data_IF_254823157191
#
_entry.id   IF_254823157191
#
_cell.length_a   1.000
_cell.length_b   1.000
_cell.length_c   1.000
_cell.angle_alpha   90.00
_cell.angle_beta   90.00
_cell.angle_gamma   90.00
#
_symmetry.space_group_name_H-M   'P 1'
#
loop_
_entity.id
_entity.type
_entity.pdbx_description
1 polymer ?
#
# COMPACT_ATOMS: atom_id res chain seq x y z
N UNK A 1 74.60 -22.50 -9.41
CA UNK A 1 74.39 -22.71 -8.62
C UNK A 1 75.27 -22.38 -7.86
N UNK A 2 75.56 -22.26 -6.66
CA UNK A 2 74.67 -20.63 -5.80
C UNK A 2 75.35 -19.53 -4.97
N UNK A 3 74.93 -18.90 -4.49
CA UNK A 3 73.63 -18.38 -4.92
C UNK A 3 73.79 -16.53 -3.76
N UNK A 4 73.06 -15.51 -5.11
CA UNK A 4 73.17 -14.42 -4.18
C UNK A 4 72.17 -13.35 -3.61
N UNK A 5 72.86 -11.97 -2.87
CA UNK A 5 72.52 -10.69 -2.56
C UNK A 5 71.02 -11.01 -1.70
N UNK A 6 70.37 -9.41 -1.02
CA UNK A 6 69.81 -8.54 -1.38
C UNK A 6 69.96 -7.70 -0.17
N UNK A 7 70.51 -6.25 -0.22
CA UNK A 7 70.19 -5.13 0.87
C UNK A 7 68.65 -4.71 1.16
N UNK A 8 69.02 -4.26 2.22
CA UNK A 8 67.68 -3.55 2.57
C UNK A 8 67.54 -2.30 3.54
N UNK A 9 67.16 -0.95 3.50
CA UNK A 9 66.94 0.47 4.53
C UNK A 9 65.51 0.73 4.06
N UNK A 10 65.05 1.87 4.51
CA UNK A 10 64.66 2.00 6.07
C UNK A 10 63.52 2.33 6.08
N UNK A 11 62.92 2.09 7.78
CA UNK A 11 61.50 2.53 7.97
C UNK A 11 61.71 4.42 8.50
N UNK A 12 59.91 5.20 7.98
CA UNK A 12 59.69 6.17 8.56
C UNK A 12 58.77 6.43 9.88
N UNK A 13 58.76 7.34 10.31
CA UNK A 13 58.51 7.73 12.10
C UNK A 13 56.92 8.63 11.78
N UNK A 14 56.20 8.36 12.70
CA UNK A 14 54.96 9.42 12.40
C UNK A 14 53.96 9.72 13.84
N UNK A 15 54.13 10.72 14.60
CA UNK A 15 53.44 11.24 14.97
C UNK A 15 52.72 11.22 16.18
N UNK A 16 52.48 11.69 17.47
CA UNK A 16 51.66 11.79 18.66
C UNK A 16 50.57 11.26 19.53
N UNK A 17 50.41 10.92 20.46
CA UNK A 17 49.70 10.36 20.91
C UNK A 17 48.28 11.39 21.75
N UNK A 18 47.59 11.60 20.95
CA UNK A 18 46.64 12.67 21.86
C UNK A 18 44.66 12.15 21.71
N UNK A 19 44.32 12.55 23.18
CA UNK A 19 43.14 12.16 23.02
C UNK A 19 42.05 10.79 23.97
N UNK A 20 41.87 10.73 24.71
CA UNK A 20 41.19 10.15 25.65
C UNK A 20 39.84 10.53 25.15
N UNK A 21 39.03 9.96 23.77
CA UNK A 21 37.66 10.20 23.21
C UNK A 21 36.77 8.91 23.94
N UNK A 22 36.04 9.76 25.15
CA UNK A 22 35.10 9.04 25.74
C UNK A 22 33.79 9.10 24.93
N UNK A 23 33.66 7.86 24.03
CA UNK A 23 32.28 7.52 23.02
C UNK A 23 31.21 7.72 24.32
N UNK A 24 30.67 8.52 24.33
CA UNK A 24 29.23 9.07 24.61
C UNK A 24 28.70 7.63 24.04
N UNK A 25 28.09 6.62 25.03
CA UNK A 25 27.36 6.15 24.79
C UNK A 25 25.62 6.20 24.05
N UNK A 26 25.56 5.43 22.76
CA UNK A 26 24.55 5.57 21.96
C UNK A 26 23.30 5.76 23.21
N UNK A 27 22.06 6.26 22.95
CA UNK A 27 21.05 6.05 24.18
C UNK A 27 20.50 4.66 24.37
N UNK A 28 20.74 4.10 25.21
CA UNK A 28 20.15 2.82 24.87
C UNK A 28 19.14 2.85 24.85
N UNK A 29 18.56 2.13 23.57
CA UNK A 29 17.67 1.51 22.74
C UNK A 29 16.35 1.03 24.16
N UNK A 30 15.46 2.05 24.67
CA UNK A 30 14.42 1.71 25.37
C UNK A 30 13.77 0.30 25.26
N UNK A 31 13.66 -0.23 26.16
CA UNK A 31 13.07 -1.40 26.29
C UNK A 31 11.93 -1.57 25.72
N UNK A 32 11.48 -2.13 24.25
CA UNK A 32 10.27 -2.36 23.76
C UNK A 32 9.11 -2.24 24.86
N UNK A 33 8.66 -2.82 25.86
CA UNK A 33 7.82 -2.80 26.55
C UNK A 33 7.72 -1.30 27.80
N UNK A 34 8.46 -0.27 27.55
CA UNK A 34 8.50 1.08 28.08
C UNK A 34 8.79 1.94 26.62
N UNK A 35 8.87 1.84 25.66
CA UNK A 35 8.38 2.26 24.66
C UNK A 35 6.56 2.19 24.16
N UNK A 36 6.50 1.10 24.79
CA UNK A 36 4.51 0.91 24.44
C UNK A 36 3.96 2.21 25.15
N UNK A 37 4.57 1.96 26.90
CA UNK A 37 4.28 2.63 28.02
C UNK A 37 4.31 4.31 27.96
N UNK A 38 5.60 4.77 27.44
CA UNK A 38 5.54 5.80 27.01
C UNK A 38 4.81 6.70 25.93
N UNK A 39 4.51 5.71 24.53
CA UNK A 39 3.29 6.11 23.65
C UNK A 39 2.07 6.07 24.23
N UNK A 40 1.55 5.61 25.07
CA UNK A 40 0.04 5.55 25.45
C UNK A 40 0.01 6.85 26.62
N UNK A 41 1.45 6.72 27.22
CA UNK A 41 1.19 8.44 28.18
C UNK A 41 0.73 9.57 27.39
N UNK A 42 1.96 9.35 25.77
CA UNK A 42 2.46 10.78 25.02
C UNK A 42 0.72 10.58 24.47
N UNK A 43 -0.18 9.51 24.53
CA UNK A 43 -1.56 10.00 23.59
C UNK A 43 -2.72 10.40 24.19
N UNK A 44 -2.43 10.52 25.87
CA UNK A 44 -3.20 10.61 26.97
C UNK A 44 -2.84 12.27 27.57
N UNK A 45 -1.73 12.57 26.95
CA UNK A 45 -0.86 14.01 28.03
C UNK A 45 -2.40 14.84 28.07
N UNK A 46 -3.35 14.89 27.05
CA UNK A 46 -4.07 16.25 27.42
C UNK A 46 -4.61 16.07 28.64
N UNK A 47 -5.20 14.84 29.08
CA UNK A 47 -6.22 14.30 30.15
C UNK A 47 -5.42 14.45 31.73
N UNK A 48 -4.42 14.07 31.02
CA UNK A 48 -2.51 13.98 32.57
C UNK A 48 -2.67 15.45 32.62
N UNK A 49 -2.35 16.16 31.89
CA UNK A 49 -2.32 17.63 31.95
C UNK A 49 -3.57 18.56 32.77
N UNK A 50 -4.81 18.23 32.77
CA UNK A 50 -6.06 18.88 32.86
C UNK A 50 -6.01 18.06 34.46
N UNK A 51 -5.64 16.89 35.00
CA UNK A 51 -5.80 16.24 35.92
C UNK A 51 -4.72 17.01 37.05
N UNK A 52 -3.18 16.98 36.38
CA UNK A 52 -1.81 18.04 37.05
C UNK A 52 -2.20 18.97 37.46
N UNK A 53 -2.98 19.73 36.47
CA UNK A 53 -4.08 21.29 36.58
C UNK A 53 -4.59 21.47 37.53
N UNK A 54 -5.86 20.26 37.76
CA UNK A 54 -6.78 20.38 38.67
C UNK A 54 -6.11 20.18 40.05
N UNK A 55 -5.27 19.16 40.01
CA UNK A 55 -4.69 18.82 41.86
C UNK A 55 -3.25 20.28 41.91
N UNK A 56 -2.86 20.84 41.37
CA UNK A 56 -2.60 21.83 41.36
C UNK A 56 -3.46 23.36 41.94
N UNK A 57 -4.40 23.30 41.60
CA UNK A 57 -5.69 24.26 41.70
C UNK A 57 -6.21 23.89 43.06
N UNK A 58 -6.30 22.42 43.23
CA UNK A 58 -6.91 22.15 44.41
C UNK A 58 -5.84 22.42 45.89
N UNK A 59 -4.44 22.28 45.48
CA UNK A 59 -3.18 22.51 46.16
C UNK A 59 -3.10 24.08 46.61
N UNK A 60 -3.03 24.52 45.80
CA UNK A 60 -2.79 26.37 45.92
C UNK A 60 -3.70 26.93 46.51
N UNK A 61 -5.37 26.27 46.32
CA UNK A 61 -6.47 26.89 46.71
C UNK A 61 -6.49 26.23 48.35
N UNK A 62 -6.60 24.87 48.56
CA UNK A 62 -6.95 25.04 50.31
C UNK A 62 -5.30 25.41 50.94
N UNK A 63 -4.12 25.50 50.54
CA UNK A 63 -2.93 25.31 50.96
C UNK A 63 -3.10 26.85 51.24
N UNK A 64 -3.80 27.50 50.33
CA UNK A 64 -3.77 29.21 50.04
C UNK A 64 -4.76 29.17 51.19
N UNK A 65 -5.96 28.58 51.68
CA UNK A 65 -7.13 28.42 52.69
C UNK A 65 -6.11 28.39 53.96
N UNK A 66 -5.61 27.76 54.26
CA UNK A 66 -4.75 26.80 55.26
C UNK A 66 -4.11 28.21 56.08
N UNK A 67 -3.25 28.91 55.15
CA UNK A 67 -2.62 30.24 55.51
C UNK A 67 -3.14 30.82 56.07
N UNK A 68 -4.11 31.57 54.72
CA UNK A 68 -5.33 32.45 55.75
C UNK A 68 -6.05 32.13 56.68
N UNK A 69 -6.42 30.94 56.95
CA UNK A 69 -7.08 30.42 58.58
C UNK A 69 -6.11 30.31 59.74
N UNK A 70 -5.10 30.23 59.37
CA UNK A 70 -4.68 29.38 60.51
C UNK A 70 -4.77 28.24 60.79
N UNK A 71 -3.69 27.15 60.16
CA UNK A 71 -3.77 26.10 60.52
C UNK A 71 -3.64 25.94 61.81
N UNK A 72 -2.31 26.25 62.25
CA UNK A 72 -1.79 26.15 63.61
C UNK A 72 -2.59 27.33 64.37
N UNK A 73 -2.52 27.07 65.69
CA UNK A 73 -3.31 27.90 66.17
C UNK A 73 -2.22 28.83 67.46
N UNK A 74 -0.70 28.94 66.54
CA UNK A 74 0.45 29.12 67.68
C UNK A 74 0.70 30.82 67.54
N UNK A 75 1.32 31.13 68.26
CA UNK A 75 0.91 33.12 68.25
C UNK A 75 1.61 33.67 66.96
N UNK A 76 2.37 33.03 66.23
CA UNK A 76 3.35 33.39 65.01
C UNK A 76 2.65 33.20 63.37
N UNK A 77 1.56 32.07 63.91
CA UNK A 77 1.32 31.92 62.12
C UNK A 77 2.04 30.85 61.63
N UNK A 78 1.76 30.78 60.23
CA UNK A 78 2.46 29.78 59.40
C UNK A 78 3.08 30.18 58.23
N UNK A 79 3.73 30.09 57.81
CA UNK A 79 4.35 30.92 56.37
C UNK A 79 3.79 30.07 55.11
N UNK A 80 3.34 30.81 54.47
CA UNK A 80 3.14 30.43 52.88
C UNK A 80 3.80 29.31 52.24
N UNK A 81 5.00 29.18 52.24
CA UNK A 81 5.88 28.10 51.53
C UNK A 81 5.40 26.81 52.81
N UNK A 82 5.36 26.96 53.84
CA UNK A 82 4.77 25.59 54.99
C UNK A 82 3.82 25.40 55.00
N UNK A 83 2.77 26.25 54.65
CA UNK A 83 1.54 25.75 54.01
C UNK A 83 1.12 25.04 52.88
N UNK A 84 1.65 25.50 51.77
CA UNK A 84 1.67 24.62 50.89
C UNK A 84 2.56 23.47 50.86
N UNK A 85 3.76 23.06 51.61
CA UNK A 85 4.19 22.06 51.62
C UNK A 85 3.59 20.76 52.52
N UNK A 86 3.23 21.88 54.11
CA UNK A 86 1.55 20.79 54.61
C UNK A 86 0.56 20.34 53.93
N UNK A 87 -0.07 20.91 52.95
CA UNK A 87 -0.89 21.03 52.22
C UNK A 87 -0.83 19.88 51.03
N UNK A 88 0.42 19.85 50.68
CA UNK A 88 0.84 18.76 49.55
C UNK A 88 1.49 17.54 50.26
N UNK A 89 1.79 17.32 51.58
CA UNK A 89 2.13 16.30 52.16
C UNK A 89 0.71 15.90 52.61
N UNK A 90 -0.44 16.35 53.23
CA UNK A 90 -1.62 16.24 53.55
C UNK A 90 -2.35 15.36 52.26
N UNK A 91 -2.31 16.37 51.23
CA UNK A 91 -2.98 16.08 49.96
C UNK A 91 -2.21 14.44 49.57
N UNK A 92 -1.39 13.85 49.14
CA UNK A 92 -0.24 13.30 49.09
C UNK A 92 -0.48 11.72 49.96
N UNK A 93 -0.90 12.17 51.44
CA UNK A 93 -0.72 11.17 52.26
C UNK A 93 0.90 10.83 52.63
N UNK A 94 1.70 11.96 52.92
CA UNK A 94 3.12 11.20 52.47
C UNK A 94 3.80 11.54 54.21
N UNK A 95 2.87 12.34 54.83
CA UNK A 95 3.17 12.40 56.73
C UNK A 95 4.81 13.14 56.72
N UNK A 96 5.01 13.40 55.62
CA UNK A 96 6.69 14.30 55.51
C UNK A 96 6.62 15.58 56.21
N UNK A 97 5.46 16.43 56.00
CA UNK A 97 5.25 17.55 57.13
C UNK A 97 3.48 17.54 57.69
N UNK A 98 3.94 17.36 59.31
CA UNK A 98 2.70 16.89 59.96
C UNK A 98 2.79 18.25 60.69
N UNK A 99 1.53 19.21 60.35
CA UNK A 99 1.38 20.21 61.65
C UNK A 99 -0.35 19.55 61.56
N UNK A 100 -0.38 19.31 62.71
CA UNK A 100 -1.79 19.25 63.42
C UNK A 100 -2.88 20.31 63.13
N UNK A 101 -4.18 20.43 62.87
CA UNK A 101 -4.85 21.81 62.79
C UNK A 101 -5.67 22.01 63.85
N UNK A 102 -5.38 22.85 65.40
CA UNK A 102 -5.93 23.54 66.19
C UNK A 102 -7.03 23.69 66.04
N UNK A 103 -7.45 24.70 64.55
CA UNK A 103 -8.58 25.24 64.49
C UNK A 103 -9.96 24.36 63.38
N UNK A 104 -11.24 24.59 63.80
CA UNK A 104 -11.99 23.46 63.00
C UNK A 104 -12.14 23.69 61.69
N UNK A 105 -11.61 24.84 61.45
CA UNK A 105 -11.96 25.62 59.74
C UNK A 105 -10.36 24.37 58.97
N UNK A 106 -8.87 24.72 60.25
CA UNK A 106 -7.74 23.61 59.50
C UNK A 106 -8.06 22.20 59.31
N UNK A 107 -9.06 21.29 60.42
CA UNK A 107 -9.68 20.28 60.51
C UNK A 107 -10.66 20.07 59.26
N UNK A 108 -11.57 20.87 59.07
CA UNK A 108 -12.66 21.22 57.67
C UNK A 108 -11.00 20.67 56.40
N UNK A 109 -10.34 21.76 55.76
CA UNK A 109 -8.70 22.10 55.46
C UNK A 109 -8.72 20.47 54.90
N UNK A 110 -7.93 20.15 56.32
CA UNK A 110 -7.21 18.59 55.99
C UNK A 110 -8.20 17.91 55.79
N UNK A 111 -9.35 17.39 56.42
CA UNK A 111 -10.68 16.46 55.63
C UNK A 111 -10.31 16.69 53.99
N UNK A 112 -11.15 18.10 53.51
CA UNK A 112 -10.96 18.39 51.84
C UNK A 112 -9.58 17.61 51.18
N UNK A 113 -8.68 18.06 51.65
CA UNK A 113 -7.30 17.95 51.46
C UNK A 113 -6.89 16.46 51.11
N UNK A 114 -7.58 15.87 51.71
CA UNK A 114 -7.52 13.57 51.99
C UNK A 114 -8.72 13.69 51.16
N UNK A 115 -9.49 13.97 51.18
CA UNK A 115 -10.70 13.25 50.24
C UNK A 115 -10.30 13.44 49.18
N UNK A 116 -9.95 14.91 48.73
CA UNK A 116 -9.90 15.35 47.34
C UNK A 116 -8.21 14.75 46.47
N UNK A 117 -7.57 14.18 47.58
CA UNK A 117 -6.00 13.63 47.52
C UNK A 117 -6.39 12.32 47.14
N UNK A 118 -7.23 11.59 47.39
CA UNK A 118 -7.36 10.17 47.08
C UNK A 118 -8.23 10.30 45.99
N UNK A 119 -9.43 11.11 45.60
CA UNK A 119 -10.09 10.94 44.37
C UNK A 119 -9.34 11.49 43.32
N UNK A 120 -7.81 12.26 43.70
CA UNK A 120 -7.01 12.63 42.19
C UNK A 120 -6.11 11.68 42.01
N UNK A 121 -5.90 10.65 43.26
CA UNK A 121 -4.73 9.32 43.10
C UNK A 121 -5.56 8.29 42.24
N UNK A 122 -6.91 8.49 42.56
CA UNK A 122 -7.86 7.45 42.06
C UNK A 122 -7.67 7.47 40.77
N UNK A 123 -8.26 8.69 39.95
CA UNK A 123 -8.46 9.35 38.57
C UNK A 123 -7.31 9.02 37.76
N UNK A 124 -6.18 9.20 38.53
CA UNK A 124 -4.93 9.32 37.56
C UNK A 124 -4.44 7.86 37.74
N UNK A 125 -5.02 6.76 38.27
CA UNK A 125 -4.31 5.45 38.27
C UNK A 125 -5.90 5.03 37.37
N UNK A 126 -6.68 5.26 37.06
CA UNK A 126 -8.01 4.89 35.97
C UNK A 126 -7.72 5.37 34.73
N UNK A 127 -7.06 6.73 34.51
CA UNK A 127 -6.69 7.29 33.22
C UNK A 127 -5.78 6.24 32.73
N UNK A 128 -4.39 5.93 33.59
CA UNK A 128 -3.64 5.59 33.42
C UNK A 128 -3.74 4.11 33.21
N UNK A 129 -4.80 3.35 33.45
CA UNK A 129 -5.24 2.12 33.44
C UNK A 129 -5.62 1.51 32.24
N UNK A 130 -6.78 2.86 31.89
CA UNK A 130 -7.52 2.66 30.52
C UNK A 130 -6.74 2.81 29.24
N UNK A 131 -5.39 4.12 30.05
CA UNK A 131 -4.59 4.17 28.59
C UNK A 131 -4.25 3.02 27.78
N UNK A 132 -3.72 2.21 28.87
CA UNK A 132 -2.54 0.79 28.67
C UNK A 132 -3.51 0.06 28.29
N UNK A 133 -4.53 -0.27 28.87
CA UNK A 133 -5.70 -1.46 28.57
C UNK A 133 -5.65 -0.68 26.85
N UNK A 134 -6.24 0.32 26.47
CA UNK A 134 -6.58 0.70 24.84
C UNK A 134 -5.51 0.55 24.17
N UNK A 135 -4.11 0.40 24.79
CA UNK A 135 -3.14 0.53 24.17
C UNK A 135 -2.80 -1.36 23.44
N UNK A 136 -2.62 -2.05 24.97
CA UNK A 136 -2.72 -3.22 24.55
C UNK A 136 -3.52 -3.65 23.59
N UNK A 137 -5.39 -3.52 23.69
CA UNK A 137 -6.28 -4.09 22.91
C UNK A 137 -5.38 -3.41 21.42
N UNK A 138 -5.36 -2.06 20.85
CA UNK A 138 -5.05 -2.02 19.87
C UNK A 138 -4.13 -2.71 19.08
N UNK A 139 -2.43 -3.08 20.22
CA UNK A 139 -2.04 -3.91 19.39
C UNK A 139 -2.15 -5.35 19.11
N UNK A 140 -3.06 -5.79 20.30
CA UNK A 140 -3.44 -7.12 19.93
C UNK A 140 -4.70 -6.93 18.45
N UNK A 141 -4.86 -6.36 18.53
CA UNK A 141 -6.09 -5.85 17.37
C UNK A 141 -4.51 -5.55 16.16
N UNK A 142 -4.00 -4.74 16.08
CA UNK A 142 -3.23 -4.93 15.10
C UNK A 142 -2.35 -6.69 14.83
N UNK A 143 -1.99 -7.03 15.38
CA UNK A 143 -1.20 -8.40 15.67
C UNK A 143 -2.69 -9.54 14.96
N UNK A 144 -3.28 -9.32 15.36
CA UNK A 144 -4.95 -10.03 14.91
C UNK A 144 -4.65 -9.92 13.19
N UNK A 145 -5.34 -8.96 12.77
CA UNK A 145 -4.82 -8.09 11.57
C UNK A 145 -3.92 -8.30 10.60
N UNK A 146 -2.85 -8.30 11.21
CA UNK A 146 -1.69 -8.99 10.56
C UNK A 146 -1.35 -10.44 10.26
N UNK A 147 -1.76 -11.07 11.10
CA UNK A 147 -1.89 -13.10 10.93
C UNK A 147 -3.15 -13.02 10.38
N UNK A 148 -4.25 -12.11 10.04
CA UNK A 148 -5.45 -12.30 9.07
C UNK A 148 -4.96 -12.01 7.60
N UNK A 149 -4.37 -11.03 7.59
CA UNK A 149 -3.39 -10.48 6.52
C UNK A 149 -2.79 -11.92 5.40
N UNK A 150 -1.68 -12.37 6.09
CA UNK A 150 -0.93 -13.10 6.22
C UNK A 150 -1.75 -14.56 5.51
N UNK A 151 -2.79 -14.86 6.16
CA UNK A 151 -3.79 -16.32 6.00
C UNK A 151 -4.72 -15.95 4.93
N UNK A 152 -4.88 -14.33 4.44
CA UNK A 152 -5.58 -14.36 3.06
C UNK A 152 -4.46 -14.20 2.19
N UNK A 153 -3.01 -13.61 2.01
CA UNK A 153 -2.38 -13.76 0.99
C UNK A 153 -1.93 -15.39 0.56
N UNK A 154 -1.96 -15.93 1.64
CA UNK A 154 -1.56 -17.60 1.80
C UNK A 154 -2.86 -17.93 0.40
N UNK A 155 -4.10 -17.41 0.78
CA UNK A 155 -5.41 -18.00 0.42
C UNK A 155 -5.64 -17.55 -1.11
N UNK A 156 -4.63 -16.31 -1.40
CA UNK A 156 -4.63 -15.69 -2.53
C UNK A 156 -3.81 -16.49 -3.82
N UNK A 157 -2.88 -17.06 -3.39
CA UNK A 157 -1.33 -18.41 -3.76
C UNK A 157 -2.05 -19.24 -4.09
N UNK A 158 -2.97 -20.09 -3.58
CA UNK A 158 -3.65 -21.29 -4.16
C UNK A 158 -4.72 -21.27 -5.23
N UNK A 159 -5.17 -21.53 -6.17
CA UNK A 159 -5.86 -21.92 -7.22
C UNK A 159 -7.10 -22.92 -5.89
N UNK A 160 -8.38 -22.47 -6.79
CA UNK A 160 -9.80 -23.08 -5.91
C UNK A 160 -9.59 -24.55 -5.88
N UNK A 161 -9.20 -24.92 -7.16
CA UNK A 161 -9.68 -26.15 -7.73
C UNK A 161 -8.45 -26.82 -8.02
N UNK A 162 -7.93 -28.34 -7.99
CA UNK A 162 -6.74 -28.93 -8.74
C UNK A 162 -6.94 -28.78 -10.45
N UNK A 163 -8.10 -28.70 -10.84
CA UNK A 163 -8.03 -28.51 -12.64
C UNK A 163 -7.60 -27.05 -12.62
N UNK A 164 -7.60 -26.26 -11.68
CA UNK A 164 -7.36 -24.59 -12.17
C UNK A 164 -5.43 -24.54 -11.86
N UNK A 165 -5.08 -25.52 -10.78
CA UNK A 165 -3.23 -25.52 -10.90
C UNK A 165 -2.91 -26.08 -11.43
N UNK A 166 -3.77 -27.06 -12.34
CA UNK A 166 -3.32 -27.92 -13.83
C UNK A 166 -3.30 -27.05 -14.96
N UNK A 167 -4.17 -26.34 -15.25
CA UNK A 167 -4.49 -25.50 -15.80
C UNK A 167 -3.03 -24.59 -15.87
N UNK A 168 -3.53 -23.34 -14.77
CA UNK A 168 -2.31 -22.06 -14.77
C UNK A 168 -0.97 -22.86 -15.24
N UNK A 169 -0.13 -24.15 -14.57
CA UNK A 169 1.24 -24.18 -14.49
C UNK A 169 1.00 -24.90 -16.07
N UNK A 170 0.14 -25.84 -16.80
CA UNK A 170 0.05 -25.88 -18.22
C UNK A 170 0.58 -24.24 -18.82
N UNK A 171 -0.27 -23.39 -18.48
CA UNK A 171 -0.01 -22.51 -19.42
C UNK A 171 0.88 -21.17 -19.26
N UNK A 172 2.06 -21.91 -18.27
CA UNK A 172 3.38 -20.82 -18.00
C UNK A 172 3.02 -20.10 -16.77
N UNK A 173 2.17 -20.12 -16.23
CA UNK A 173 1.67 -18.75 -15.10
C UNK A 173 1.71 -19.67 -13.81
N UNK A 174 2.84 -20.03 -13.11
CA UNK A 174 3.06 -20.79 -12.09
C UNK A 174 2.73 -20.38 -10.82
N UNK A 175 3.18 -18.79 -10.79
CA UNK A 175 3.25 -17.91 -9.80
C UNK A 175 1.92 -16.94 -9.69
N UNK A 176 1.31 -17.09 -10.83
CA UNK A 176 0.05 -16.46 -11.00
C UNK A 176 -1.33 -16.82 -9.33
N UNK A 177 -1.92 -15.94 -8.90
CA UNK A 177 -2.17 -15.60 -7.52
C UNK A 177 -3.70 -16.45 -8.31
N UNK A 178 -4.84 -16.66 -7.18
CA UNK A 178 -6.03 -16.60 -7.33
C UNK A 178 -6.40 -14.96 -7.82
N UNK A 179 -7.60 -15.47 -8.92
CA UNK A 179 -8.42 -14.16 -9.59
C UNK A 179 -8.58 -13.66 -8.18
N UNK A 180 -9.87 -14.35 -7.31
CA UNK A 180 -10.52 -13.59 -6.36
C UNK A 180 -10.81 -14.42 -5.54
N UNK A 181 -11.30 -13.83 -4.27
CA UNK A 181 -11.85 -14.40 -3.07
C UNK A 181 -13.46 -14.03 -2.50
N UNK A 182 -14.45 -14.68 -2.37
CA UNK A 182 -15.93 -13.85 -2.14
C UNK A 182 -15.55 -13.54 -0.43
N UNK A 183 -16.24 -13.25 -0.11
CA UNK A 183 -16.72 -12.82 1.02
C UNK A 183 -17.67 -13.92 1.67
N UNK A 184 -18.24 -14.78 1.47
CA UNK A 184 -18.15 -16.12 1.79
C UNK A 184 -17.58 -17.10 2.17
N UNK A 185 -16.52 -17.29 0.56
CA UNK A 185 -15.56 -18.62 0.86
C UNK A 185 -14.66 -18.13 2.08
N UNK A 186 -14.34 -16.35 2.18
CA UNK A 186 -13.29 -16.47 3.30
C UNK A 186 -14.35 -16.70 5.10
N UNK A 187 -15.69 -16.68 5.01
CA UNK A 187 -15.85 -16.14 6.38
C UNK A 187 -16.16 -18.15 6.61
N UNK A 188 -16.42 -18.66 5.35
CA UNK A 188 -16.51 -19.98 5.66
C UNK A 188 -15.17 -20.99 5.58
N UNK A 189 -13.88 -20.49 5.07
CA UNK A 189 -13.25 -21.49 4.66
C UNK A 189 -11.68 -21.21 5.93
N UNK A 190 -11.74 -19.59 5.88
CA UNK A 190 -10.94 -19.26 6.74
C UNK A 190 -11.36 -18.79 7.84
N UNK A 191 -12.65 -18.74 8.12
CA UNK A 191 -13.34 -18.94 9.49
C UNK A 191 -13.20 -17.48 9.88
N UNK A 192 -12.73 -15.95 9.09
CA UNK A 192 -13.09 -14.92 9.48
C UNK A 192 -14.63 -13.74 9.32
N UNK A 193 -14.64 -13.71 10.73
CA UNK A 193 -15.86 -12.78 10.97
C UNK A 193 -16.01 -12.09 10.04
N UNK A 194 -17.31 -10.85 10.22
CA UNK A 194 -17.22 -9.82 8.42
C UNK A 194 -16.63 -9.10 8.98
N UNK A 195 -16.21 -8.25 9.93
CA UNK A 195 -16.11 -7.22 10.57
C UNK A 195 -14.48 -6.98 10.60
N UNK A 196 -13.92 -8.37 10.62
CA UNK A 196 -12.43 -8.77 10.41
C UNK A 196 -11.89 -8.41 8.72
N UNK A 197 -12.61 -8.63 7.96
CA UNK A 197 -12.38 -8.57 6.44
C UNK A 197 -12.35 -7.15 6.22
N UNK A 198 -12.99 -6.33 6.67
CA UNK A 198 -13.07 -4.95 6.56
C UNK A 198 -12.04 -3.94 7.50
N UNK A 199 -11.86 -4.72 8.69
CA UNK A 199 -10.77 -4.54 9.18
C UNK A 199 -9.31 -4.53 8.85
N UNK A 200 -9.12 -6.18 8.20
CA UNK A 200 -7.43 -6.34 7.32
C UNK A 200 -7.77 -4.89 6.17
N UNK A 201 -8.85 -4.94 5.31
CA UNK A 201 -8.88 -4.12 4.14
C UNK A 201 -8.49 -2.54 4.58
N UNK A 202 -9.23 -2.12 5.92
CA UNK A 202 -8.62 -0.65 6.05
C UNK A 202 -7.30 -0.38 6.54
N UNK A 203 -6.30 -1.73 6.88
CA UNK A 203 -4.91 -1.43 7.32
C UNK A 203 -4.23 -2.29 6.35
N UNK A 204 -4.39 -2.72 4.83
CA UNK A 204 -3.62 -3.15 4.30
C UNK A 204 -3.96 -2.75 2.68
N UNK A 205 -3.47 -1.71 2.38
CA UNK A 205 -4.13 -1.51 0.91
C UNK A 205 -3.58 -2.27 -0.34
N UNK A 206 -3.36 -3.28 -0.07
CA UNK A 206 -3.12 -4.49 -0.90
C UNK A 206 -3.82 -5.38 -1.18
N UNK A 207 -5.65 -4.82 -0.82
CA UNK A 207 -6.72 -5.69 -0.70
C UNK A 207 -7.46 -4.57 -1.29
N UNK A 208 -8.83 -4.98 -1.94
CA UNK A 208 -9.94 -3.96 -2.22
C UNK A 208 -11.17 -5.18 -2.42
N UNK A 209 -11.90 -4.73 -1.84
CA UNK A 209 -13.85 -5.30 -2.09
C UNK A 209 -13.62 -4.36 -2.82
N UNK A 210 -14.82 -5.17 -3.84
CA UNK A 210 -15.49 -5.29 -4.71
C UNK A 210 -16.62 -5.67 -5.05
N UNK A 211 -17.92 -5.56 -5.05
CA UNK A 211 -18.87 -5.91 -5.45
C UNK A 211 -18.87 -6.49 -7.19
N UNK A 212 -19.43 -7.26 -7.62
CA UNK A 212 -19.39 -7.75 -8.93
C UNK A 212 -20.63 -8.43 -9.00
N UNK A 213 -21.19 -8.76 -9.72
CA UNK A 213 -22.56 -8.98 -10.64
C UNK A 213 -22.17 -10.86 -10.86
N UNK A 214 -23.21 -11.41 -10.19
CA UNK A 214 -23.45 -12.88 -10.36
C UNK A 214 -22.85 -13.36 -11.71
N UNK A 215 -24.11 -13.15 -12.81
CA UNK A 215 -23.72 -12.97 -13.87
C UNK A 215 -24.38 -11.86 -14.96
N UNK A 216 -23.91 -11.81 -16.11
CA UNK A 216 -24.10 -10.76 -17.07
C UNK A 216 -25.42 -10.44 -17.02
N UNK A 217 -25.40 -8.78 -16.81
CA UNK A 217 -27.02 -8.39 -16.72
C UNK A 217 -27.79 -8.84 -15.52
N UNK A 218 -26.82 -9.40 -14.76
CA UNK A 218 -27.72 -9.97 -13.75
C UNK A 218 -27.93 -8.21 -12.31
N UNK A 219 -29.11 -8.29 -11.93
CA UNK A 219 -28.62 -7.22 -10.56
C UNK A 219 -28.22 -7.85 -8.89
N UNK A 220 -28.44 -9.13 -9.48
CA UNK A 220 -27.43 -10.02 -8.29
C UNK A 220 -26.16 -9.84 -8.77
N UNK A 221 -25.25 -9.68 -7.03
CA UNK A 221 -24.38 -9.32 -6.95
C UNK A 221 -23.55 -10.14 -5.67
N UNK A 222 -21.98 -10.34 -5.89
CA UNK A 222 -21.28 -11.03 -4.75
C UNK A 222 -20.05 -9.84 -4.45
N UNK A 223 -20.08 -9.83 -3.39
CA UNK A 223 -18.88 -9.08 -2.78
C UNK A 223 -17.58 -10.24 -2.68
N UNK A 224 -16.59 -9.54 -3.48
CA UNK A 224 -15.59 -10.14 -3.85
C UNK A 224 -14.45 -9.15 -3.13
N UNK A 225 -13.29 -9.68 -2.70
CA UNK A 225 -12.21 -9.44 -2.66
C UNK A 225 -11.00 -9.86 -3.53
N UNK A 226 -10.22 -8.42 -3.81
CA UNK A 226 -8.56 -8.62 -4.83
C UNK A 226 -7.74 -8.50 -3.95
N UNK A 227 -6.87 -9.35 -4.31
CA UNK A 227 -5.44 -9.01 -3.81
C UNK A 227 -4.46 -8.20 -5.02
N UNK A 228 -4.06 -7.18 -5.47
CA UNK A 228 -2.99 -6.91 -5.93
C UNK A 228 -1.13 -5.90 -5.15
N UNK A 229 -0.34 -5.80 -6.01
CA UNK A 229 0.78 -5.52 -5.30
C UNK A 229 0.22 -3.99 -5.08
N UNK A 230 0.85 -3.30 -3.84
CA UNK A 230 0.49 -2.32 -3.29
C UNK A 230 2.13 -1.24 -3.02
N UNK A 231 2.88 -1.66 -3.77
CA UNK A 231 4.58 -0.59 -3.63
C UNK A 231 4.45 0.58 -3.90
N UNK A 232 3.94 0.93 -4.85
CA UNK A 232 3.90 2.91 -5.31
C UNK A 232 2.78 3.61 -4.67
N UNK A 233 2.75 4.89 -5.22
CA UNK A 233 1.91 5.89 -4.29
C UNK A 233 0.59 5.55 -4.95
N UNK A 234 0.56 4.87 -6.70
CA UNK A 234 -0.57 4.74 -7.60
C UNK A 234 -1.34 2.82 -7.84
N UNK A 235 -0.62 2.53 -6.94
CA UNK A 235 -0.94 1.08 -6.93
C UNK A 235 0.39 0.03 -7.15
N UNK A 236 0.92 -0.68 -8.03
CA UNK A 236 1.68 -1.53 -8.33
C UNK A 236 2.64 -1.34 -9.53
N UNK A 237 4.16 -2.05 -9.09
CA UNK A 237 5.08 -2.10 -9.84
C UNK A 237 5.89 -2.90 -9.65
N UNK A 238 6.06 -3.92 -10.63
CA UNK A 238 7.24 -5.09 -10.46
C UNK A 238 8.07 -4.59 -11.66
N UNK A 239 9.28 -4.81 -11.26
CA UNK A 239 10.43 -4.15 -12.11
C UNK A 239 11.32 -5.79 -12.19
N UNK A 240 11.32 -5.98 -13.83
CA UNK A 240 12.56 -7.18 -13.71
C UNK A 240 13.80 -6.45 -14.52
N UNK A 241 14.78 -6.66 -14.03
CA UNK A 241 16.30 -6.13 -14.59
C UNK A 241 16.21 -6.67 -15.89
N UNK A 242 16.99 -6.04 -17.22
CA UNK A 242 16.72 -6.44 -18.18
C UNK A 242 15.25 -6.75 -18.97
N UNK A 243 14.15 -6.95 -18.62
CA UNK A 243 13.21 -6.96 -19.32
C UNK A 243 12.89 -6.14 -20.61
N UNK A 244 12.75 -6.34 -21.39
CA UNK A 244 12.49 -5.59 -22.83
C UNK A 244 10.85 -5.87 -22.96
N UNK A 245 10.24 -6.63 -22.20
CA UNK A 245 8.68 -6.94 -21.97
C UNK A 245 8.41 -5.91 -21.01
N UNK A 246 7.19 -5.15 -21.50
CA UNK A 246 6.45 -3.94 -20.47
C UNK A 246 5.15 -4.68 -20.59
N UNK A 247 4.14 -4.77 -19.24
CA UNK A 247 2.79 -4.67 -19.72
C UNK A 247 2.45 -3.56 -18.54
N UNK A 248 0.88 -3.01 -18.95
CA UNK A 248 0.57 -2.10 -17.91
C UNK A 248 -0.87 -1.75 -18.25
N UNK A 249 -1.58 -2.00 -16.78
CA UNK A 249 -2.93 -1.77 -16.58
C UNK A 249 -2.95 -0.45 -16.05
N UNK A 250 -4.14 0.32 -16.84
CA UNK A 250 -4.32 1.68 -16.00
C UNK A 250 -5.86 1.70 -15.28
N UNK A 251 -6.35 0.77 -15.74
CA UNK A 251 -7.60 0.65 -15.16
C UNK A 251 -8.18 -0.28 -14.50
N UNK A 252 -7.08 -0.80 -13.33
CA UNK A 252 -7.30 -2.05 -12.57
C UNK A 252 -8.13 -1.49 -11.16
N UNK A 253 -7.91 0.13 -11.24
CA UNK A 253 -8.97 0.28 -10.18
C UNK A 253 -10.70 0.65 -10.88
N UNK A 254 -10.62 0.92 -12.09
CA UNK A 254 -11.76 0.96 -12.17
C UNK A 254 -12.99 -0.47 -12.76
N UNK A 255 -12.27 -1.22 -12.97
CA UNK A 255 -12.62 -2.38 -13.42
C UNK A 255 -12.10 -3.75 -12.55
N UNK A 256 -13.14 -4.78 -12.70
CA UNK A 256 -13.13 -6.00 -11.53
C UNK A 256 -11.86 -7.10 -12.87
N UNK A 257 -10.88 -7.07 -12.00
CA UNK A 257 -9.87 -8.39 -12.67
C UNK A 257 -9.06 -7.88 -13.42
N UNK A 258 -9.16 -6.58 -13.94
CA UNK A 258 -8.19 -6.47 -14.93
C UNK A 258 -6.78 -6.35 -15.02
N UNK A 259 -6.41 -6.05 -13.68
CA UNK A 259 -5.20 -5.66 -13.06
C UNK A 259 -4.66 -7.10 -12.67
N UNK A 260 -5.36 -7.84 -12.52
CA UNK A 260 -4.97 -9.45 -12.17
C UNK A 260 -4.88 -10.21 -13.56
N UNK A 261 -5.64 -10.09 -15.10
CA UNK A 261 -5.70 -10.23 -16.01
C UNK A 261 -3.77 -9.87 -16.40
N UNK A 262 -3.42 -8.81 -16.25
CA UNK A 262 -2.54 -7.93 -16.60
C UNK A 262 -1.28 -8.57 -15.99
N UNK A 263 -1.54 -8.64 -14.58
CA UNK A 263 -0.75 -9.50 -13.85
C UNK A 263 0.30 -10.73 -14.18
N UNK A 264 -1.05 -11.46 -14.80
CA UNK A 264 -1.08 -13.14 -15.15
C UNK A 264 -0.32 -12.78 -16.16
N UNK A 265 -0.60 -11.65 -17.32
CA UNK A 265 0.03 -12.14 -18.40
C UNK A 265 1.61 -11.47 -18.19
N UNK A 266 1.91 -10.66 -17.29
CA UNK A 266 3.30 -10.33 -16.98
C UNK A 266 4.32 -11.08 -17.07
N UNK A 267 3.71 -11.91 -15.73
CA UNK A 267 3.74 -13.22 -15.11
C UNK A 267 4.71 -14.38 -16.59
N UNK A 268 3.67 -14.82 -17.12
CA UNK A 268 3.63 -15.08 -18.61
C UNK A 268 4.96 -14.83 -19.17
N UNK A 269 4.67 -13.57 -19.58
CA UNK A 269 5.98 -13.17 -20.48
C UNK A 269 7.54 -12.67 -19.52
N UNK A 270 7.35 -12.95 -18.44
CA UNK A 270 8.28 -12.67 -17.97
C UNK A 270 8.83 -11.50 -18.12
N UNK A 271 7.66 -10.29 -18.09
CA UNK A 271 7.56 -8.82 -18.19
C UNK A 271 7.49 -7.89 -17.07
N UNK A 272 8.12 -6.88 -17.38
CA UNK A 272 7.94 -5.84 -15.80
C UNK A 272 6.08 -5.45 -16.10
N UNK A 273 5.80 -4.87 -14.80
CA UNK A 273 4.21 -4.85 -14.98
C UNK A 273 4.07 -3.87 -13.84
N UNK A 274 3.31 -2.67 -14.73
CA UNK A 274 2.64 -1.47 -14.04
C UNK A 274 1.54 -1.80 -13.64
N UNK A 275 0.80 -1.47 -12.78
CA UNK A 275 -0.74 -1.53 -12.45
C UNK A 275 -0.97 -0.07 -11.46
N UNK A 276 -2.24 0.57 -11.89
CA UNK A 276 -2.76 1.47 -11.32
C UNK A 276 -4.03 0.93 -10.36
N UNK A 277 -3.81 0.62 -9.02
CA UNK A 277 -4.85 0.37 -8.53
C UNK A 277 -5.70 1.23 -7.55
N UNK A 278 -5.37 2.72 -7.25
CA UNK A 278 -6.15 3.60 -6.31
C UNK A 278 -6.95 4.41 -7.01
N UNK A 279 -6.62 4.71 -8.13
CA UNK A 279 -7.04 6.10 -9.05
C UNK A 279 -8.05 5.81 -10.28
N UNK A 280 -9.32 6.34 -10.63
CA UNK A 280 -9.86 6.23 -11.38
C UNK A 280 -10.81 7.57 -12.14
N UNK A 281 -11.27 7.70 -13.51
CA UNK A 281 -12.32 8.95 -13.43
C UNK A 281 -13.82 8.58 -12.87
N UNK A 282 -13.78 7.33 -12.69
CA UNK A 282 -15.36 7.44 -12.20
C UNK A 282 -15.19 7.18 -10.54
N UNK A 283 -13.57 7.22 -9.50
CA UNK A 283 -13.97 7.40 -8.31
C UNK A 283 -14.71 8.16 -7.67
N UNK A 284 -15.61 8.18 -6.57
CA UNK A 284 -16.68 8.63 -5.58
C UNK A 284 -15.96 9.61 -5.14
N UNK A 285 -14.36 9.63 -4.69
CA UNK A 285 -13.63 10.02 -4.16
C UNK A 285 -12.78 11.49 -5.07
N UNK A 286 -13.55 12.54 -4.81
CA UNK A 286 -12.39 13.76 -5.99
C UNK A 286 -11.23 13.82 -6.28
N UNK A 287 -9.95 12.94 -4.89
CA UNK A 287 -9.31 13.37 -4.69
C UNK A 287 -8.19 11.88 -5.76
N UNK A 288 -9.28 11.29 -5.94
CA UNK A 288 -8.97 9.81 -6.62
C UNK A 288 -9.39 9.88 -8.57
N UNK A 289 -10.17 11.03 -8.20
CA UNK A 289 -11.17 10.95 -10.23
C UNK A 289 -9.38 11.30 -10.71
N UNK A 290 -8.29 10.71 -10.88
CA UNK A 290 -7.34 10.84 -11.99
C UNK A 290 -7.53 9.90 -12.83
N UNK A 291 -7.43 10.13 -14.33
CA UNK A 291 -7.45 9.40 -15.48
C UNK A 291 -6.01 8.92 -15.89
N UNK A 292 -5.63 7.43 -15.78
CA UNK A 292 -4.47 7.11 -16.17
C UNK A 292 -4.51 6.65 -17.27
N UNK A 293 -5.57 6.27 -17.98
CA UNK A 293 -5.49 5.82 -19.57
C UNK A 293 -4.98 7.10 -20.14
N UNK A 294 -6.16 8.39 -20.12
CA UNK A 294 -6.14 9.42 -20.94
C UNK A 294 -5.57 10.58 -20.30
N UNK A 295 -4.46 10.96 -20.31
CA UNK A 295 -3.93 12.74 -19.12
C UNK A 295 -3.15 13.29 -20.21
N UNK A 296 -2.87 14.94 -20.45
CA UNK A 296 -2.45 15.52 -21.32
C UNK A 296 -1.11 15.49 -20.71
N UNK A 297 -1.02 15.31 -19.45
CA UNK A 297 0.08 15.06 -18.21
C UNK A 297 1.22 13.84 -19.17
N UNK A 298 1.19 13.40 -19.55
CA UNK A 298 1.83 12.39 -20.10
C UNK A 298 3.21 13.42 -21.15
N UNK A 299 2.22 13.80 -21.77
CA UNK A 299 2.90 15.05 -22.87
C UNK A 299 3.59 16.43 -22.65
N UNK A 300 2.79 17.20 -21.71
CA UNK A 300 3.63 18.29 -20.63
C UNK A 300 3.18 18.06 -19.09
N UNK A 301 4.71 17.60 -18.50
CA UNK A 301 4.51 17.29 -17.04
C UNK A 301 4.68 18.16 -16.27
N UNK A 302 4.49 19.63 -17.21
CA UNK A 302 3.94 21.06 -16.00
C UNK A 302 2.59 20.81 -15.20
N UNK A 303 1.72 19.85 -15.90
CA UNK A 303 0.23 19.22 -15.72
C UNK A 303 0.32 18.12 -14.47
N UNK A 304 1.57 17.69 -14.25
CA UNK A 304 1.82 16.44 -13.14
C UNK A 304 1.48 17.14 -11.75
N UNK A 305 1.82 18.83 -11.51
CA UNK A 305 1.99 19.10 -10.33
C UNK A 305 0.85 18.99 -9.54
N UNK A 306 -0.34 18.63 -9.93
CA UNK A 306 -1.70 18.44 -8.78
C UNK A 306 -1.70 16.77 -8.54
N UNK A 307 -0.88 16.01 -9.26
CA UNK A 307 -1.16 14.76 -9.38
C UNK A 307 0.08 13.52 -8.82
N UNK A 308 0.65 13.92 -7.32
CA UNK A 308 2.24 13.05 -7.46
C UNK A 308 2.01 11.43 -7.82
N UNK A 309 0.50 11.02 -7.89
CA UNK A 309 0.73 9.75 -7.98
C UNK A 309 0.64 9.27 -9.80
N UNK A 310 0.70 10.10 -10.56
CA UNK A 310 0.48 10.15 -12.14
C UNK A 310 1.88 10.47 -12.10
N UNK A 311 2.66 11.44 -11.89
CA UNK A 311 3.82 11.98 -11.77
C UNK A 311 5.17 10.72 -11.21
N UNK A 312 4.46 10.20 -10.48
CA UNK A 312 5.44 8.87 -9.85
C UNK A 312 5.37 7.73 -11.05
N UNK A 313 3.80 7.32 -11.28
CA UNK A 313 3.64 6.85 -12.46
C UNK A 313 4.51 7.12 -13.95
N UNK A 314 4.32 7.85 -14.58
CA UNK A 314 5.08 8.35 -15.44
C UNK A 314 6.60 8.68 -15.45
N UNK A 315 7.47 8.78 -14.12
CA UNK A 315 8.34 8.74 -14.22
C UNK A 315 9.30 7.37 -14.07
N UNK A 316 8.60 5.99 -13.77
CA UNK A 316 8.52 4.84 -13.36
C UNK A 316 8.31 4.15 -15.14
N UNK A 317 7.56 4.89 -15.42
CA UNK A 317 7.24 4.12 -17.30
C UNK A 317 8.45 4.76 -17.78
N UNK A 318 8.77 6.18 -17.72
CA UNK A 318 9.91 6.59 -18.33
C UNK A 318 10.94 6.61 -18.33
N UNK A 319 11.48 6.22 -17.08
CA UNK A 319 13.01 5.19 -16.67
C UNK A 319 13.39 4.02 -17.16
N UNK A 320 12.37 3.59 -17.34
CA UNK A 320 12.46 1.85 -17.33
C UNK A 320 12.04 1.26 -18.62
N UNK A 321 11.31 2.17 -19.63
CA UNK A 321 10.51 1.92 -20.80
C UNK A 321 11.52 2.14 -22.00
N UNK A 322 12.60 1.49 -22.95
CA UNK A 322 13.05 2.04 -23.59
C UNK A 322 12.88 2.20 -24.98
N UNK A 323 13.12 2.72 -26.63
CA UNK A 323 13.53 2.93 -27.46
C UNK A 323 13.27 1.18 -28.12
N UNK A 324 12.23 0.79 -28.87
CA UNK A 324 12.08 -0.77 -29.18
C UNK A 324 11.74 -1.78 -28.16
N UNK A 325 11.34 -1.54 -27.08
CA UNK A 325 10.86 -2.52 -26.20
C UNK A 325 8.89 -2.61 -26.66
N UNK A 326 8.93 -3.59 -26.11
CA UNK A 326 7.84 -4.33 -26.21
C UNK A 326 6.47 -3.76 -24.94
N UNK A 327 5.72 -3.00 -24.93
CA UNK A 327 4.45 -2.61 -24.24
C UNK A 327 3.08 -2.85 -24.60
N UNK A 328 2.83 -4.11 -23.70
CA UNK A 328 1.32 -4.24 -23.72
C UNK A 328 0.77 -3.80 -23.01
N UNK A 329 -0.26 -2.78 -23.21
CA UNK A 329 -1.13 -1.84 -22.71
C UNK A 329 -2.38 -2.72 -22.50
N UNK A 330 -3.51 -3.16 -21.42
CA UNK A 330 -4.68 -3.99 -20.83
C UNK A 330 -4.95 -2.89 -20.63
N UNK A 331 -5.80 -2.75 -21.53
CA UNK A 331 -7.48 -2.00 -21.00
C UNK A 331 -8.95 -2.81 -20.78
N UNK A 332 -10.24 -2.05 -20.29
CA UNK A 332 -11.39 -2.88 -20.55
C UNK A 332 -12.39 -2.05 -21.47
N UNK A 333 -13.37 -3.64 -21.99
CA UNK A 333 -14.32 -2.82 -23.08
C UNK A 333 -15.47 -3.32 -22.51
N UNK A 334 -16.54 -3.15 -22.71
CA UNK A 334 -17.73 -3.17 -22.35
C UNK A 334 -18.02 -4.33 -22.39
N UNK A 335 -19.30 -4.95 -21.59
CA UNK A 335 -19.96 -6.29 -22.05
C UNK A 335 -20.33 -6.47 -23.22
N UNK A 336 -20.66 -5.64 -24.22
CA UNK A 336 -21.61 -5.71 -25.64
C UNK A 336 -19.57 -6.29 -26.41
N UNK A 337 -18.74 -5.59 -26.46
CA UNK A 337 -17.72 -5.75 -27.30
C UNK A 337 -17.28 -7.13 -27.49
N UNK A 338 -16.49 -7.61 -28.31
CA UNK A 338 -15.46 -8.40 -28.16
C UNK A 338 -14.60 -9.03 -27.29
N UNK A 339 -14.83 -10.41 -26.60
CA UNK A 339 -14.21 -10.62 -25.71
C UNK A 339 -12.41 -10.19 -25.26
N UNK A 340 -11.84 -10.11 -26.79
CA UNK A 340 -10.97 -9.07 -27.03
C UNK A 340 -11.04 -8.20 -27.87
N UNK A 341 -10.31 -6.82 -27.70
CA UNK A 341 -10.46 -5.99 -28.95
C UNK A 341 -9.11 -5.50 -29.02
N UNK A 342 -8.71 -5.33 -30.15
CA UNK A 342 -7.48 -4.86 -30.33
C UNK A 342 -7.74 -3.50 -31.31
N UNK A 343 -6.77 -2.26 -30.24
CA UNK A 343 -6.60 -1.16 -30.88
C UNK A 343 -5.25 -0.72 -31.70
N UNK A 344 -4.86 -0.96 -32.38
CA UNK A 344 -3.88 -0.50 -33.70
C UNK A 344 -3.28 0.45 -34.50
N UNK A 345 -4.42 1.47 -33.49
CA UNK A 345 -4.79 2.88 -33.99
C UNK A 345 -3.73 3.64 -34.83
N UNK A 346 -3.54 3.75 -35.94
CA UNK A 346 -2.81 4.64 -37.09
C UNK A 346 -3.52 6.24 -37.08
N UNK A 347 -2.96 6.88 -36.85
CA UNK A 347 -3.58 8.26 -37.63
C UNK A 347 -2.50 8.31 -39.26
N UNK A 348 -3.37 8.04 -40.64
CA UNK A 348 -2.68 8.03 -41.93
C UNK A 348 -1.82 9.55 -41.92
N UNK A 349 -1.39 10.24 -40.81
CA UNK A 349 -0.62 11.83 -41.59
C UNK A 349 0.73 11.29 -41.20
N UNK A 350 1.24 10.57 -40.03
CA UNK A 350 2.36 10.12 -40.13
C UNK A 350 2.86 8.71 -40.52
N UNK A 351 2.71 8.43 -41.79
CA UNK A 351 2.96 7.31 -42.68
C UNK A 351 4.17 7.60 -43.76
N UNK A 352 5.15 9.17 -43.41
CA UNK A 352 5.85 9.12 -43.85
C UNK A 352 7.01 10.00 -43.67
N UNK A 353 7.72 9.65 -42.25
CA UNK A 353 9.33 9.91 -41.28
C UNK A 353 9.61 8.11 -41.39
N UNK A 354 10.57 7.51 -42.06
CA UNK A 354 11.40 6.33 -42.51
C UNK A 354 11.62 6.19 -40.67
N UNK A 355 11.30 5.16 -40.12
CA UNK A 355 11.84 4.56 -39.18
C UNK A 355 10.57 3.55 -38.30
N UNK A 356 10.92 2.38 -38.91
CA UNK A 356 9.61 1.27 -38.65
C UNK A 356 9.78 0.88 -37.05
N UNK A 357 9.09 1.64 -36.29
CA UNK A 357 9.34 1.20 -34.64
C UNK A 357 8.07 0.62 -34.12
N UNK A 358 6.85 0.02 -35.35
CA UNK A 358 5.89 -0.24 -34.74
C UNK A 358 4.91 -1.49 -34.90
N UNK A 359 4.49 -2.17 -34.20
CA UNK A 359 3.86 -3.46 -34.73
C UNK A 359 3.23 -3.32 -35.98
N UNK A 360 2.69 -2.27 -36.85
CA UNK A 360 1.55 -1.34 -37.46
C UNK A 360 2.30 -2.46 -38.75
N UNK A 361 3.38 -2.93 -39.28
CA UNK A 361 3.72 -3.89 -40.34
C UNK A 361 3.20 -4.97 -39.97
N UNK A 362 3.10 -6.00 -38.74
CA UNK A 362 2.43 -7.20 -38.63
C UNK A 362 0.88 -7.21 -37.64
N UNK A 363 0.16 -6.49 -37.81
CA UNK A 363 -1.12 -6.27 -37.12
C UNK A 363 -1.71 -7.11 -37.63
N UNK A 364 -1.87 -7.33 -38.67
CA UNK A 364 -3.07 -8.67 -39.51
C UNK A 364 -2.20 -9.47 -39.10
N UNK A 365 -1.33 -10.54 -38.33
CA UNK A 365 -0.18 -11.36 -38.51
C UNK A 365 -0.29 -11.80 -36.78
N UNK A 366 -0.16 -10.74 -36.18
CA UNK A 366 -0.84 -10.32 -34.75
C UNK A 366 -2.40 -11.04 -34.41
N UNK A 367 -3.11 -10.21 -35.17
CA UNK A 367 -4.54 -10.79 -35.39
C UNK A 367 -4.70 -12.33 -35.82
N UNK A 368 -4.28 -12.34 -36.75
CA UNK A 368 -4.32 -13.83 -37.24
C UNK A 368 -3.74 -15.00 -36.14
N UNK A 369 -2.50 -14.82 -36.27
CA UNK A 369 -2.05 -15.75 -34.46
C UNK A 369 -3.17 -15.62 -33.55
N UNK A 370 -3.56 -14.57 -32.71
CA UNK A 370 -4.28 -14.51 -31.81
C UNK A 370 -5.83 -15.09 -32.32
N UNK A 371 -6.27 -14.96 -33.28
CA UNK A 371 -7.36 -15.95 -33.75
C UNK A 371 -7.31 -17.21 -33.81
N UNK A 372 -6.38 -17.51 -34.07
CA UNK A 372 -5.60 -19.01 -34.32
C UNK A 372 -5.20 -19.77 -32.64
N UNK A 373 -4.90 -18.68 -31.97
CA UNK A 373 -4.98 -19.13 -30.35
C UNK A 373 -5.86 -19.42 -29.73
N UNK A 374 -7.27 -18.72 -29.76
CA UNK A 374 -8.36 -18.11 -29.25
C UNK A 374 -9.08 -19.34 -29.76
N UNK A 375 -9.24 -19.98 -30.79
CA UNK A 375 -9.55 -21.28 -31.51
C UNK A 375 -9.78 -22.06 -30.54
N UNK A 376 -11.35 -22.84 -30.26
CA UNK A 376 -11.39 -23.86 -29.37
C UNK A 376 -11.27 -23.50 -27.94
N UNK A 377 -11.12 -21.94 -27.41
CA UNK A 377 -11.28 -21.90 -26.07
C UNK A 377 -12.85 -20.67 -26.11
N UNK A 378 -13.61 -21.43 -25.26
CA UNK A 378 -14.87 -21.35 -25.25
C UNK A 378 -15.42 -20.56 -23.84
N UNK A 379 -15.86 -19.35 -23.96
CA UNK A 379 -17.16 -18.86 -22.57
C UNK A 379 -17.69 -19.58 -22.07
N UNK A 380 -18.33 -19.65 -20.67
CA UNK A 380 -19.34 -20.00 -19.96
C UNK A 380 -20.48 -20.26 -21.17
N UNK A 381 -21.30 -20.93 -21.15
CA UNK A 381 -22.80 -21.25 -22.25
C UNK A 381 -21.91 -21.51 -23.63
N UNK A 382 -20.65 -22.37 -23.87
CA UNK A 382 -20.06 -22.57 -25.44
C UNK A 382 -19.92 -21.41 -25.98
N UNK A 383 -19.88 -20.27 -25.71
CA UNK A 383 -19.98 -19.39 -26.83
C UNK A 383 -18.35 -19.09 -26.93
N UNK A 384 -17.48 -19.26 -28.71
CA UNK A 384 -16.19 -18.52 -28.75
C UNK A 384 -15.79 -17.13 -28.08
N UNK A 385 -14.73 -17.30 -27.99
CA UNK A 385 -13.64 -15.94 -27.87
C UNK A 385 -13.61 -15.67 -29.14
N UNK A 386 -14.22 -14.24 -28.74
CA UNK A 386 -14.07 -13.52 -30.01
C UNK A 386 -13.02 -12.50 -30.04
N UNK A 387 -12.68 -12.31 -31.38
CA UNK A 387 -11.44 -10.57 -31.14
C UNK A 387 -12.12 -10.05 -32.23
N UNK A 388 -12.29 -8.69 -31.43
CA UNK A 388 -12.67 -7.07 -32.25
C UNK A 388 -11.48 -6.64 -32.50
N UNK A 389 -11.34 -6.07 -34.20
CA UNK A 389 -10.51 -4.99 -34.39
C UNK A 389 -11.17 -3.61 -34.43
N UNK A 390 -10.90 -2.02 -34.23
CA UNK A 390 -10.87 -0.94 -34.68
C UNK A 390 -12.82 -0.58 -34.48
N UNK A 391 -13.10 0.18 -33.55
CA UNK A 391 -14.04 0.53 -33.41
C UNK A 391 -14.47 2.08 -32.51
N UNK A 392 -15.00 1.91 -31.44
CA UNK A 392 -15.25 2.56 -30.80
C UNK A 392 -13.91 2.61 -29.94
N UNK A 393 -12.83 1.94 -29.95
CA UNK A 393 -12.03 1.90 -29.50
C UNK A 393 -10.91 2.23 -29.87
N UNK A 394 -11.22 2.66 -30.71
CA UNK A 394 -10.03 3.94 -31.37
C UNK A 394 -8.82 4.59 -30.68
N UNK A 395 -7.89 4.95 -30.57
CA UNK A 395 -7.20 5.66 -29.60
C UNK A 395 -7.55 7.01 -30.24
N UNK A 396 -7.97 7.24 -31.32
CA UNK A 396 -7.89 8.75 -31.97
C UNK A 396 -6.98 9.80 -31.63
N UNK A 397 -7.39 10.87 -31.69
CA UNK A 397 -6.12 12.56 -31.02
C UNK A 397 -5.93 12.09 -30.02
N UNK A 398 -6.65 11.60 -29.18
CA UNK A 398 -6.97 11.28 -27.49
C UNK A 398 -5.25 11.63 -26.61
N UNK A 399 -5.16 12.27 -25.58
CA UNK A 399 -3.68 12.16 -24.96
C UNK A 399 -3.79 10.78 -24.07
N UNK A 400 -3.95 9.59 -24.49
CA UNK A 400 -3.91 8.21 -24.23
C UNK A 400 -2.32 7.78 -23.98
N UNK A 401 -2.20 6.61 -23.23
CA UNK A 401 -1.03 6.59 -22.54
C UNK A 401 0.02 5.45 -23.95
N UNK A 402 -0.91 4.94 -24.28
CA UNK A 402 -0.79 3.81 -25.43
C UNK A 402 0.31 5.09 -26.94
N UNK A 403 -0.60 6.06 -26.94
CA UNK A 403 0.03 6.97 -27.92
C UNK A 403 1.42 7.65 -27.80
N UNK A 404 1.38 8.41 -25.87
CA UNK A 404 2.82 8.84 -25.45
C UNK A 404 3.64 7.29 -25.34
N UNK A 405 3.36 6.15 -25.26
CA UNK A 405 4.52 5.28 -25.32
C UNK A 405 5.04 4.97 -26.66
N UNK A 406 4.27 4.70 -27.82
CA UNK A 406 4.13 4.94 -29.11
C UNK A 406 5.03 6.00 -29.80
N UNK A 407 4.37 7.44 -29.59
CA UNK A 407 4.60 8.60 -30.81
C UNK A 407 5.86 9.55 -29.76
N UNK A 408 6.20 9.24 -28.57
CA UNK A 408 6.85 9.89 -27.77
C UNK A 408 8.47 8.86 -27.20
N UNK A 409 8.09 7.68 -26.55
CA UNK A 409 8.99 6.84 -26.12
C UNK A 409 9.78 5.79 -27.23
N UNK A 410 8.75 6.09 -28.49
CA UNK A 410 8.60 5.17 -29.71
C UNK A 410 9.15 3.50 -29.22
N UNK A 411 8.31 2.84 -28.16
CA UNK A 411 8.36 1.58 -28.30
C UNK A 411 6.84 0.63 -28.74
N UNK A 412 7.31 -0.48 -29.05
CA UNK A 412 6.58 -0.89 -29.83
C UNK A 412 4.78 -1.99 -28.55
N UNK A 413 3.90 -0.59 -29.23
CA UNK A 413 2.93 -0.86 -28.43
C UNK A 413 1.98 -1.95 -28.88
N UNK A 414 1.36 -2.58 -27.90
CA UNK A 414 0.09 -3.41 -28.38
C UNK A 414 -0.65 -3.27 -27.61
N UNK A 415 -2.19 -2.44 -28.02
CA UNK A 415 -3.35 -2.15 -26.91
C UNK A 415 -4.13 -2.93 -27.24
N UNK A 416 -4.37 -3.97 -25.92
CA UNK A 416 -5.83 -4.56 -26.06
C UNK A 416 -6.97 -4.64 -25.30
N UNK A 417 -8.11 -4.27 -25.12
CA UNK A 417 -9.27 -4.00 -24.30
C UNK A 417 -10.04 -5.26 -23.86
N UNK A 418 -10.28 -5.82 -22.83
CA UNK A 418 -10.27 -7.16 -22.65
C UNK A 418 -12.06 -6.98 -21.28
N UNK A 419 -12.86 -7.33 -22.51
CA UNK A 419 -14.46 -7.65 -22.49
C UNK A 419 -14.82 -8.20 -21.19
N UNK A 420 -15.70 -7.16 -20.21
CA UNK A 420 -15.94 -7.09 -19.14
C UNK A 420 -16.39 -8.48 -18.51
N UNK A 421 -17.24 -8.96 -19.26
CA UNK A 421 -17.88 -10.43 -19.36
C UNK A 421 -16.44 -11.47 -19.36
N UNK A 422 -15.63 -11.77 -20.33
CA UNK A 422 -14.48 -12.46 -20.44
C UNK A 422 -13.64 -12.20 -18.64
N UNK A 423 -14.00 -10.82 -18.21
CA UNK A 423 -13.07 -10.58 -17.15
C UNK A 423 -13.75 -10.69 -15.80
N UNK A 424 -14.97 -10.62 -15.85
CA UNK A 424 -15.87 -11.29 -14.96
C UNK A 424 -16.84 -12.29 -14.27
N UNK A 425 -17.20 -13.04 -15.15
CA UNK A 425 -18.52 -13.88 -15.77
C UNK A 425 -17.85 -15.15 -16.61
N UNK A 426 -16.65 -15.10 -16.93
CA UNK A 426 -15.97 -16.57 -17.37
C UNK A 426 -15.42 -17.64 -16.78
N UNK A 427 -15.15 -18.46 -17.14
CA UNK A 427 -14.47 -20.22 -16.66
C UNK A 427 -13.25 -19.55 -16.74
N UNK A 428 -12.59 -20.21 -15.64
CA UNK A 428 -10.99 -20.08 -15.34
C UNK A 428 -10.17 -20.25 -16.81
N UNK A 429 -10.83 -21.26 -17.52
CA UNK A 429 -10.15 -22.27 -18.94
C UNK A 429 -10.16 -21.02 -19.77
N UNK A 430 -11.42 -20.30 -19.75
CA UNK A 430 -11.67 -18.90 -20.77
C UNK A 430 -10.60 -18.07 -20.53
N UNK A 431 -10.39 -17.51 -19.04
CA UNK A 431 -9.83 -16.42 -18.65
C UNK A 431 -8.20 -16.70 -18.83
N UNK A 432 -7.88 -17.83 -18.52
CA UNK A 432 -6.63 -17.64 -18.38
C UNK A 432 -5.84 -18.40 -19.54
N UNK A 433 -6.83 -18.66 -20.74
CA UNK A 433 -6.54 -19.29 -21.88
C UNK A 433 -6.49 -18.32 -22.92
N UNK A 434 -7.11 -16.84 -22.28
CA UNK A 434 -7.09 -15.60 -23.34
C UNK A 434 -5.59 -15.10 -22.60
N UNK A 435 -5.71 -14.81 -21.87
CA UNK A 435 -3.67 -14.69 -21.23
C UNK A 435 -2.88 -15.34 -21.98
N UNK A 436 -3.18 -16.84 -22.00
CA UNK A 436 -2.19 -17.37 -22.51
C UNK A 436 -2.04 -17.38 -24.41
N UNK A 437 -3.28 -16.60 -24.73
CA UNK A 437 -3.04 -16.93 -26.38
C UNK A 437 -2.88 -15.68 -26.78
N UNK A 438 -2.83 -14.49 -26.06
CA UNK A 438 -2.25 -13.35 -26.43
C UNK A 438 -0.83 -13.46 -26.18
N UNK A 439 -0.51 -14.09 -24.58
CA UNK A 439 1.09 -13.88 -24.61
C UNK A 439 1.92 -14.58 -26.14
N UNK A 440 1.11 -15.62 -26.22
CA UNK A 440 2.24 -16.12 -27.42
C UNK A 440 1.62 -16.00 -28.72
N UNK A 441 0.61 -15.03 -29.02
CA UNK A 441 0.31 -14.10 -29.98
C UNK A 441 1.48 -13.16 -30.49
N UNK A 442 1.98 -12.14 -29.15
CA UNK A 442 2.69 -11.25 -28.66
C UNK A 442 4.30 -11.69 -29.09
N UNK A 443 4.19 -13.15 -28.30
CA UNK A 443 5.68 -13.58 -28.45
C UNK A 443 6.06 -14.01 -30.40
N UNK A 444 4.85 -14.78 -30.72
CA UNK A 444 5.01 -15.42 -31.99
C UNK A 444 5.37 -13.96 -33.64
N UNK A 445 4.87 -12.50 -32.96
CA UNK A 445 4.86 -11.35 -33.59
C UNK A 445 6.23 -10.91 -33.41
N UNK A 446 6.60 -10.80 -32.09
CA UNK A 446 7.65 -10.25 -31.72
C UNK A 446 8.96 -10.66 -31.43
N UNK A 447 9.11 -12.01 -32.42
CA UNK A 447 10.35 -13.03 -32.20
C UNK A 447 11.27 -12.47 -33.40
N UNK A 448 11.62 -10.85 -33.05
CA UNK A 448 13.31 -10.67 -33.76
C UNK A 448 13.77 -10.93 -31.95
N UNK A 449 15.36 -10.65 -32.29
CA UNK A 449 16.42 -10.70 -31.11
C UNK A 449 16.05 -9.83 -29.59
N UNK A 450 15.01 -10.40 -29.01
CA UNK A 450 14.68 -10.09 -27.62
C UNK A 450 15.65 -10.92 -26.93
N UNK A 451 16.35 -11.66 -27.58
CA UNK A 451 17.02 -12.79 -26.70
C UNK A 451 18.44 -12.43 -27.02
N UNK A 452 19.40 -10.99 -26.41
CA UNK A 452 20.31 -11.10 -26.09
C UNK A 452 20.68 -10.33 -24.81
N UNK A 453 21.56 -9.99 -23.67
CA UNK A 453 22.31 -9.44 -22.81
C UNK A 453 21.73 -8.01 -23.16
N UNK A 454 21.69 -6.86 -22.60
CA UNK A 454 21.77 -5.80 -22.81
C UNK A 454 23.34 -5.13 -22.78
N UNK A 455 23.38 -4.47 -23.63
CA UNK A 455 25.36 -3.64 -23.42
C UNK A 455 24.58 -2.86 -22.53
N UNK A 456 25.37 -3.05 -21.47
CA UNK A 456 25.65 -1.99 -20.42
C UNK A 456 24.82 -2.61 -18.87
N UNK A 457 24.77 -3.91 -18.46
CA UNK A 457 24.25 -4.38 -17.55
C UNK A 457 25.88 -4.67 -16.47
N UNK A 458 26.05 -3.81 -16.10
CA UNK A 458 27.17 -3.71 -14.83
C UNK A 458 26.46 -2.91 -13.61
#
# INVERSE_FOLDING_TARGET
MPGDTELAAPAPGGVPSGGAYTVIGRPRRVPAPMSHLLAALSARRRELLVLFSAAAMVLFGLGGLAWLFGVDSGPAGIEAESAFLWSFSTMTNSGVFSLAPGSWVGRLIQLSLVVLGIALISLLTGVLSSGFSASVEEEGRKRTARERRDLLIEAFSIQPTIPDRKLVARLGMTAARRRFLSFETIAAELRFPSDAVLEVMKHHPEFRLREVATKAGSFDTRLVVEHFLANRPYGGHRRLAGARVHVISTQSNADAFVGHFAGCLAERMAASYYSNEYFSSGSLLARERVNFASNEGYFLPALLIDSPALAAFRADVVNNIQVGDLVIYVGTSSAKADSLHLSLTLPALLADAGRRCTIDGDADRLSAELESRMGGITLDGDAPLTLGREGPYSLGPRPHLSRFLRDVMRAQVITVYANTTLLRHSSNAAYYGAIAALAGAAEAVCAGPLSGPREGAE
#
